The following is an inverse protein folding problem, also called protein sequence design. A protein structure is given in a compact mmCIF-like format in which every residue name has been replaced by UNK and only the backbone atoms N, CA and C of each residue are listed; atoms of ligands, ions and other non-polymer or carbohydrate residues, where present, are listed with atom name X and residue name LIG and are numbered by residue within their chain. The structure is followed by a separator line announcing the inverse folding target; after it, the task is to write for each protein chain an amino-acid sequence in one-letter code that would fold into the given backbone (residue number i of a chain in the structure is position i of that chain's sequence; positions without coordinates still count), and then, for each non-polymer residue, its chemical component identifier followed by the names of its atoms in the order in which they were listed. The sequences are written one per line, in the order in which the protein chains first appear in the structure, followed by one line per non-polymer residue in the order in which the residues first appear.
data_IF_594857980740
#
_entry.id   IF_594857980740
#
_cell.length_a   1.000
_cell.length_b   1.000
_cell.length_c   1.000
_cell.angle_alpha   90.00
_cell.angle_beta   90.00
_cell.angle_gamma   90.00
#
_symmetry.space_group_name_H-M   'P 1'
#
loop_
_entity.id
_entity.type
_entity.pdbx_description
1 polymer ?
#
# COMPACT_ATOMS: atom_id res chain seq x y z
N UNK A 1 -11.90 -5.36 8.48
CA UNK A 1 -12.69 -4.07 8.86
C UNK A 1 -13.07 -2.86 8.63
N UNK A 2 -11.20 -2.16 8.21
CA UNK A 2 -11.36 -0.70 7.75
C UNK A 2 -11.83 -0.12 6.46
N UNK A 3 -11.89 -0.52 5.59
CA UNK A 3 -11.76 -0.93 4.11
C UNK A 3 -13.51 -1.18 3.87
N UNK A 4 -13.67 -2.19 4.32
CA UNK A 4 -14.99 -2.75 4.26
C UNK A 4 -16.79 -1.66 4.45
N UNK A 5 -16.00 -1.12 5.63
CA UNK A 5 -17.13 -0.04 6.26
C UNK A 5 -16.69 1.38 5.37
N UNK A 6 -15.87 1.56 4.23
CA UNK A 6 -15.72 2.94 3.81
C UNK A 6 -16.73 3.16 2.66
N UNK A 7 -17.20 4.14 2.37
CA UNK A 7 -18.15 4.01 1.23
C UNK A 7 -17.88 5.52 0.68
N UNK A 8 -17.34 5.55 -0.46
CA UNK A 8 -16.78 6.46 -1.31
C UNK A 8 -17.36 6.07 -2.96
N UNK A 9 -18.18 7.21 -2.89
CA UNK A 9 -19.21 6.94 -4.22
C UNK A 9 -20.39 6.08 -3.89
N UNK A 10 -20.91 5.49 -5.13
CA UNK A 10 -21.73 4.09 -4.87
C UNK A 10 -20.98 3.22 -4.70
N UNK A 11 -20.14 3.13 -4.46
CA UNK A 11 -19.06 1.68 -4.43
C UNK A 11 -19.04 1.06 -2.42
N UNK A 12 -19.32 0.04 -2.68
CA UNK A 12 -19.11 -0.12 -0.97
C UNK A 12 -18.06 -1.45 -0.45
N UNK A 13 -17.18 -1.69 -2.20
CA UNK A 13 -16.95 -3.06 -1.70
C UNK A 13 -15.27 -2.63 -1.93
N UNK A 14 -14.74 -1.83 -0.75
CA UNK A 14 -13.19 -1.36 -0.86
C UNK A 14 -12.47 -2.30 -0.03
N UNK A 15 -11.72 -2.63 -0.18
CA UNK A 15 -10.51 -3.50 0.21
C UNK A 15 -9.02 -3.14 0.28
N UNK A 16 -8.20 -3.48 0.96
CA UNK A 16 -6.62 -3.46 1.15
C UNK A 16 -6.45 -4.05 -0.32
N UNK A 17 -5.20 -3.34 -0.90
CA UNK A 17 -4.57 -3.96 -2.14
C UNK A 17 -3.78 -5.31 -1.47
N UNK A 18 -4.10 -6.82 -2.77
CA UNK A 18 -2.64 -7.33 -2.75
C UNK A 18 -1.58 -7.24 -2.86
N UNK A 19 -0.75 -8.16 -2.80
CA UNK A 19 1.01 -7.99 -3.22
C UNK A 19 0.89 -8.01 -4.46
N UNK A 20 0.29 -8.50 -5.30
CA UNK A 20 0.25 -8.58 -6.76
C UNK A 20 0.07 -7.35 -7.63
N UNK A 21 -1.27 -6.73 -6.92
CA UNK A 21 -1.50 -5.37 -6.96
C UNK A 21 -0.36 -4.38 -7.03
N UNK A 22 -0.23 -4.05 -5.98
CA UNK A 22 1.58 -3.56 -5.66
C UNK A 22 2.41 -4.25 -6.54
N UNK A 23 2.74 -5.17 -6.92
CA UNK A 23 3.64 -5.49 -8.10
C UNK A 23 3.68 -4.44 -9.33
N UNK A 24 2.29 -5.29 -9.75
CA UNK A 24 1.79 -4.35 -10.73
C UNK A 24 1.87 -3.00 -10.74
N UNK A 25 1.93 -2.24 -9.92
CA UNK A 25 1.64 -0.94 -9.88
C UNK A 25 3.06 -0.29 -9.65
N UNK A 26 3.66 -0.41 -9.31
CA UNK A 26 5.51 -0.08 -8.66
C UNK A 26 6.16 -0.47 -9.98
N UNK A 27 6.86 0.79 -10.04
CA UNK A 27 7.43 0.92 -11.04
C UNK A 27 8.92 1.43 -10.48
N UNK A 28 9.81 0.36 -10.30
CA UNK A 28 10.97 -0.08 -9.55
C UNK A 28 12.14 0.80 -10.33
N UNK A 29 11.89 1.23 -11.42
CA UNK A 29 13.26 2.28 -12.10
C UNK A 29 12.79 3.99 -11.87
N UNK A 30 12.05 4.04 -11.09
CA UNK A 30 11.40 5.43 -10.32
C UNK A 30 11.28 5.51 -8.77
N UNK A 31 11.78 6.66 -8.30
CA UNK A 31 12.04 6.88 -6.99
C UNK A 31 11.69 7.87 -6.36
N UNK A 32 11.20 7.79 -5.20
CA UNK A 32 10.33 9.04 -4.86
C UNK A 32 8.96 9.86 -5.63
N UNK A 33 8.06 8.84 -5.99
CA UNK A 33 7.91 7.61 -5.89
C UNK A 33 7.97 7.07 -6.68
N UNK A 34 8.08 5.47 -6.26
CA UNK A 34 8.65 4.02 -7.37
C UNK A 34 7.23 3.77 -8.01
N UNK A 35 6.26 4.57 -8.73
CA UNK A 35 5.15 4.69 -9.41
C UNK A 35 5.44 5.36 -10.98
N UNK A 36 5.04 4.40 -11.88
CA UNK A 36 4.81 5.14 -13.34
C UNK A 36 4.87 6.60 -13.97
N UNK A 37 5.70 7.12 -14.56
CA UNK A 37 5.76 8.68 -14.53
C UNK A 37 4.57 9.37 -15.24
N UNK A 38 4.03 10.48 -14.81
CA UNK A 38 3.02 10.95 -14.78
C UNK A 38 1.64 10.08 -14.33
N UNK A 39 1.79 8.91 -13.14
CA UNK A 39 0.92 8.40 -12.09
C UNK A 39 -0.32 9.53 -12.34
N UNK A 40 -1.54 9.41 -11.96
CA UNK A 40 -2.74 10.25 -11.69
C UNK A 40 -2.85 10.48 -9.94
N UNK A 41 -2.35 9.51 -9.12
CA UNK A 41 -2.13 9.59 -7.40
C UNK A 41 -1.56 10.55 -7.09
N UNK A 42 -2.62 11.43 -6.04
CA UNK A 42 -1.77 11.93 -5.18
C UNK A 42 -1.53 11.32 -3.81
N UNK A 43 -0.36 11.51 -3.69
CA UNK A 43 0.72 10.87 -2.21
C UNK A 43 0.73 11.72 -1.29
N UNK A 44 0.40 10.69 0.04
CA UNK A 44 1.20 11.90 1.32
C UNK A 44 2.97 11.08 1.21
N UNK A 45 3.56 11.11 0.04
CA UNK A 45 4.59 10.73 0.60
C UNK A 45 5.49 11.72 -0.16
N UNK A 46 5.71 12.88 -0.56
CA UNK A 46 5.89 14.11 -1.50
C UNK A 46 6.41 14.72 0.67
N UNK A 47 6.03 14.40 1.17
CA UNK A 47 6.42 15.52 2.34
C UNK A 47 7.59 14.11 3.13
N UNK A 48 8.90 15.20 3.28
CA UNK A 48 10.17 14.77 3.56
C UNK A 48 10.21 13.12 4.53
N UNK A 49 11.51 13.19 4.40
CA UNK A 49 12.48 11.85 5.02
C UNK A 49 11.83 10.90 5.47
N UNK A 50 10.90 10.49 4.74
CA UNK A 50 9.98 9.71 5.78
C UNK A 50 10.34 7.63 5.40
N UNK A 51 11.44 7.64 5.87
CA UNK A 51 11.64 6.33 5.63
C UNK A 51 10.50 5.26 5.69
N UNK A 52 9.69 5.62 6.96
CA UNK A 52 8.75 5.17 7.34
C UNK A 52 7.13 4.62 7.08
N UNK A 53 7.01 5.98 5.92
CA UNK A 53 5.95 5.89 5.16
C UNK A 53 5.71 4.64 4.58
N UNK A 54 5.00 3.29 4.86
CA UNK A 54 4.66 2.31 3.76
C UNK A 54 3.26 1.69 4.04
N UNK A 55 3.10 1.00 2.74
CA UNK A 55 1.41 0.70 2.80
C UNK A 55 1.38 -0.35 2.72
N UNK A 56 -0.01 -0.64 3.69
CA UNK A 56 -0.88 -1.97 3.92
C UNK A 56 -0.88 -3.11 2.33
N UNK A 57 -0.56 -3.88 2.62
CA UNK A 57 -1.04 -5.23 2.04
C UNK A 57 -2.58 -6.44 2.65
N UNK A 58 -2.83 -6.70 1.90
CA UNK A 58 -3.98 -7.51 2.62
C UNK A 58 -3.20 -9.24 2.35
N UNK A 59 -2.39 -9.06 1.97
CA UNK A 59 -1.58 -10.70 1.36
C UNK A 59 -0.97 -11.31 2.77
N UNK A 60 -1.24 -12.07 2.99
CA UNK A 60 -0.70 -13.15 4.49
C UNK A 60 0.67 -13.09 4.50
N UNK A 61 1.59 -12.76 5.61
CA UNK A 61 2.41 -13.09 5.49
C UNK A 61 2.52 -14.38 6.21
N UNK A 62 3.67 -15.21 5.85
CA UNK A 62 3.58 -16.62 5.91
C UNK A 62 4.23 -17.31 7.32
N UNK A 63 4.94 -16.96 7.66
CA UNK A 63 6.19 -17.28 8.93
C UNK A 63 5.43 -17.10 10.08
N UNK A 64 5.27 -15.56 10.32
CA UNK A 64 4.66 -15.19 11.30
C UNK A 64 2.87 -14.15 11.59
N UNK A 65 1.85 -15.01 12.25
CA UNK A 65 0.55 -14.17 12.13
C UNK A 65 0.57 -13.05 12.33
N UNK A 66 1.50 -12.68 12.83
CA UNK A 66 1.77 -10.85 13.76
C UNK A 66 2.28 -10.16 12.84
N UNK A 67 3.13 -10.47 11.55
CA UNK A 67 3.59 -10.04 10.70
C UNK A 67 2.61 -9.41 9.50
N UNK A 68 2.71 -8.53 8.93
CA UNK A 68 2.40 -8.09 7.27
C UNK A 68 3.36 -7.31 6.11
N UNK A 69 2.52 -7.47 4.66
CA UNK A 69 3.28 -7.14 4.01
C UNK A 69 3.45 -5.54 3.62
N UNK A 70 4.67 -5.11 3.99
CA UNK A 70 4.30 -3.29 3.74
C UNK A 70 5.12 -2.94 2.56
N UNK A 71 4.71 -1.90 1.86
CA UNK A 71 5.37 -1.45 0.35
C UNK A 71 5.44 0.30 0.68
N UNK A 72 7.26 0.51 0.74
CA UNK A 72 7.18 1.52 0.52
C UNK A 72 7.69 2.02 -0.60
N UNK A 73 6.95 3.14 -0.81
CA UNK A 73 6.95 3.70 -2.44
C UNK A 73 7.97 4.68 -2.27
N UNK A 74 8.69 5.18 -1.51
CA UNK A 74 9.57 6.05 -1.57
C UNK A 74 10.69 4.91 -2.66
N UNK A 75 10.98 3.80 -2.46
CA UNK A 75 11.99 2.65 -3.13
C UNK A 75 11.37 1.39 -3.52
N UNK A 76 10.00 1.35 -3.58
CA UNK A 76 9.48 0.15 -4.25
C UNK A 76 9.40 -0.84 -3.47
N UNK A 77 10.12 -1.04 -2.71
CA UNK A 77 10.56 -2.27 -1.58
C UNK A 77 9.49 -2.46 -1.20
N UNK A 78 8.94 -3.99 -1.20
CA UNK A 78 8.26 -4.93 -0.09
C UNK A 78 8.71 -5.45 0.96
N UNK A 79 8.47 -5.18 2.16
CA UNK A 79 9.14 -4.83 3.41
C UNK A 79 7.89 -6.18 4.50
N UNK A 80 8.56 -6.36 5.26
CA UNK A 80 7.89 -7.38 6.65
C UNK A 80 7.87 -6.10 7.41
N UNK A 81 6.33 -6.14 7.57
CA UNK A 81 6.07 -4.85 8.95
C UNK A 81 5.24 -5.79 10.23
N UNK A 82 4.68 -5.16 11.16
CA UNK A 82 4.44 -5.77 12.44
C UNK A 82 2.81 -5.39 11.93
N UNK A 83 1.59 -6.09 12.41
CA UNK A 83 0.67 -5.56 12.65
C UNK A 83 -0.03 -4.53 13.40
N UNK A 84 0.87 -4.44 14.68
CA UNK A 84 0.55 -3.26 15.55
C UNK A 84 1.29 -1.97 15.06
N UNK A 85 1.88 -1.93 13.75
CA UNK A 85 2.54 -0.43 13.66
C UNK A 85 1.48 0.33 12.95
N UNK A 86 1.72 1.59 12.57
CA UNK A 86 0.77 2.43 11.64
C UNK A 86 1.64 2.09 10.28
N UNK A 87 0.82 1.75 9.20
CA UNK A 87 0.80 1.93 8.31
C UNK A 87 -0.06 2.48 7.48
N UNK A 88 -0.03 3.40 5.75
CA UNK A 88 -1.33 4.00 5.07
C UNK A 88 -2.15 2.89 4.51
N UNK A 89 -3.14 3.04 4.67
CA UNK A 89 -4.64 2.23 3.90
C UNK A 89 -4.52 3.15 2.20
N UNK A 90 -4.17 2.18 1.57
CA UNK A 90 -4.19 2.58 -0.14
C UNK A 90 -5.64 1.61 -0.81
N UNK A 91 -6.67 1.99 -0.44
CA UNK A 91 -8.50 1.33 -0.61
C UNK A 91 -8.47 1.04 -1.70
N UNK A 92 -8.20 -0.34 -2.79
CA UNK A 92 -8.72 -0.79 -3.90
C UNK A 92 -9.83 -0.90 -3.78
N UNK A 93 -10.55 -1.45 -5.20
CA UNK A 93 -12.15 -1.71 -5.70
C UNK A 93 -11.87 -3.49 -5.53
N UNK A 94 -13.02 -4.06 -4.89
CA UNK A 94 -13.23 -5.44 -5.16
C UNK A 94 -13.90 -5.57 -6.29
N UNK A 95 -13.70 -6.27 -7.15
CA UNK A 95 -14.43 -6.85 -8.25
C UNK A 95 -14.74 -7.59 -7.71
#
# INVERSE_FOLDING_TARGET
IFCQKMRLGNSSDWRLPTLEEWKNLIDRKQRAPALPKGHPFELYTQLDNDEWKAYWSKSRYKTYRSNVWVINLRDGKIKKGRKIDLYIVWPVYAK
#
